data_IF_880916509047
#
_entry.id   IF_880916509047
#
_cell.length_a   1.000
_cell.length_b   1.000
_cell.length_c   1.000
_cell.angle_alpha   90.00
_cell.angle_beta   90.00
_cell.angle_gamma   90.00
#
_symmetry.space_group_name_H-M   'P 1'
#
loop_
_entity.id
_entity.type
_entity.pdbx_description
1 polymer ?
#
# COMPACT_ATOMS: atom_id res chain seq x y z
N UNK A 1 -2.71 9.90 42.63
CA UNK A 1 -2.37 11.31 41.78
C UNK A 1 -2.02 10.09 40.48
N UNK A 2 -2.89 10.85 40.02
CA UNK A 2 -2.84 9.87 38.31
C UNK A 2 -2.43 11.40 37.49
N UNK A 3 -1.64 11.18 36.94
CA UNK A 3 -0.33 11.94 35.66
C UNK A 3 -1.46 11.63 34.97
N UNK A 4 -2.12 13.10 34.78
CA UNK A 4 -2.32 13.04 32.99
C UNK A 4 -1.36 13.27 31.55
N UNK A 5 -1.41 12.09 31.09
CA UNK A 5 -0.89 12.34 30.18
C UNK A 5 -1.03 13.48 29.14
N UNK A 6 -0.15 14.11 29.00
CA UNK A 6 -0.31 15.18 27.74
C UNK A 6 -0.40 14.26 26.44
N UNK A 7 -1.79 14.79 25.66
CA UNK A 7 -2.04 14.15 24.45
C UNK A 7 -1.13 14.81 22.85
N UNK A 8 -0.28 14.46 22.96
CA UNK A 8 0.71 15.26 22.03
C UNK A 8 0.05 15.02 20.33
N UNK A 9 -0.54 16.11 19.98
CA UNK A 9 -1.06 16.09 19.29
C UNK A 9 0.00 15.04 17.42
N UNK A 10 -0.84 14.67 17.03
CA UNK A 10 -0.10 13.73 15.48
C UNK A 10 0.00 14.52 15.02
N UNK A 11 1.34 14.35 14.11
CA UNK A 11 2.23 15.21 13.31
C UNK A 11 1.24 14.83 12.23
N UNK A 12 0.56 15.87 11.38
CA UNK A 12 -0.10 16.31 10.33
C UNK A 12 1.42 16.01 9.32
N UNK A 13 1.34 15.23 8.14
CA UNK A 13 2.18 14.70 7.24
C UNK A 13 1.52 15.60 6.25
N UNK A 14 2.62 16.31 6.20
CA UNK A 14 2.35 17.76 5.16
C UNK A 14 3.00 17.40 4.22
N UNK A 15 1.92 17.06 2.83
CA UNK A 15 2.19 16.81 1.60
C UNK A 15 3.38 17.94 0.99
N UNK A 16 4.80 17.02 0.94
CA UNK A 16 6.15 17.83 0.45
C UNK A 16 6.17 17.36 -0.51
N UNK A 17 6.55 18.88 -1.82
CA UNK A 17 6.50 18.89 -3.06
C UNK A 17 7.67 19.35 -3.35
N UNK A 18 8.85 18.39 -3.95
CA UNK A 18 10.03 18.43 -4.36
C UNK A 18 10.53 18.39 -6.17
N UNK A 19 10.94 19.38 -6.29
CA UNK A 19 11.66 19.68 -7.67
C UNK A 19 12.26 18.49 -8.03
N UNK A 20 12.42 17.99 -8.94
CA UNK A 20 13.28 17.15 -9.93
C UNK A 20 13.10 15.60 -10.51
N UNK A 21 13.79 15.19 -11.53
CA UNK A 21 14.05 14.24 -12.13
C UNK A 21 14.84 13.16 -11.53
N UNK A 22 14.05 12.12 -11.56
CA UNK A 22 14.78 10.54 -11.46
C UNK A 22 15.47 10.38 -12.77
N UNK A 23 16.94 9.56 -12.23
CA UNK A 23 17.59 9.44 -13.17
C UNK A 23 18.07 8.11 -12.88
N UNK A 24 17.90 7.06 -12.09
CA UNK A 24 17.86 5.84 -11.39
C UNK A 24 16.70 4.65 -11.77
N UNK A 25 17.18 4.01 -12.05
CA UNK A 25 16.27 2.58 -12.22
C UNK A 25 16.00 2.39 -11.04
N UNK A 26 17.02 2.06 -9.96
CA UNK A 26 16.35 1.31 -9.08
C UNK A 26 15.20 2.99 -8.46
N UNK A 27 15.62 4.15 -7.73
CA UNK A 27 14.46 4.97 -7.17
C UNK A 27 13.23 4.92 -7.89
N UNK A 28 13.26 4.93 -9.78
CA UNK A 28 12.31 4.61 -10.26
C UNK A 28 11.32 3.56 -10.09
N UNK A 29 11.67 2.37 -10.02
CA UNK A 29 11.35 1.45 -9.53
C UNK A 29 10.98 1.30 -7.85
N UNK A 30 11.12 2.11 -7.01
CA UNK A 30 10.99 2.42 -5.76
C UNK A 30 9.70 3.05 -5.53
N UNK A 31 9.81 3.92 -6.41
CA UNK A 31 8.35 5.04 -6.57
C UNK A 31 7.36 3.82 -7.00
N UNK A 32 7.27 3.74 -8.28
CA UNK A 32 6.48 2.99 -9.08
C UNK A 32 6.06 1.87 -8.05
N UNK A 33 6.69 0.95 -7.06
CA UNK A 33 6.21 0.02 -6.32
C UNK A 33 5.37 0.81 -4.50
N UNK A 34 5.93 1.96 -4.70
CA UNK A 34 5.81 2.92 -3.09
C UNK A 34 4.15 2.81 -4.04
N UNK A 35 3.75 3.40 -5.18
CA UNK A 35 2.36 3.76 -5.68
C UNK A 35 1.34 2.54 -5.73
N UNK A 36 2.18 1.31 -5.94
CA UNK A 36 1.12 0.12 -6.63
C UNK A 36 1.91 -0.87 -5.84
N UNK A 37 2.12 -1.27 -4.98
CA UNK A 37 2.49 -2.70 -4.70
C UNK A 37 1.09 -3.80 -4.28
N UNK A 38 1.41 -5.00 -4.52
CA UNK A 38 2.29 -5.11 -5.46
C UNK A 38 2.27 -5.17 -6.84
N UNK A 39 3.70 -5.48 -7.95
CA UNK A 39 3.93 -5.49 -9.27
C UNK A 39 4.67 -6.42 -10.40
N UNK A 40 3.96 -6.80 -10.93
CA UNK A 40 4.59 -8.03 -11.92
C UNK A 40 6.15 -7.51 -12.63
N UNK A 41 6.95 -7.97 -13.02
CA UNK A 41 7.96 -7.62 -13.66
C UNK A 41 7.45 -6.95 -14.81
N UNK A 42 6.66 -7.70 -15.79
CA UNK A 42 6.25 -7.01 -16.92
C UNK A 42 5.73 -5.78 -16.78
N UNK A 43 5.30 -5.39 -15.75
CA UNK A 43 4.66 -3.76 -15.75
C UNK A 43 5.95 -3.22 -15.57
N UNK A 44 6.92 -3.16 -14.37
CA UNK A 44 8.07 -2.42 -14.13
C UNK A 44 8.90 -2.34 -15.49
N UNK A 45 8.81 -3.68 -16.40
CA UNK A 45 10.08 -3.22 -17.57
C UNK A 45 8.94 -2.13 -18.22
N UNK A 46 7.72 -2.09 -18.43
CA UNK A 46 7.33 -0.97 -19.28
C UNK A 46 7.04 0.10 -18.99
N UNK A 47 6.90 0.15 -17.80
CA UNK A 47 6.93 1.68 -16.89
C UNK A 47 8.86 2.29 -17.64
N UNK A 48 9.81 1.65 -16.82
CA UNK A 48 11.20 1.58 -17.24
C UNK A 48 11.25 2.08 -18.72
N UNK A 49 11.06 1.38 -19.48
CA UNK A 49 11.10 1.38 -20.74
C UNK A 49 10.64 3.25 -21.20
N UNK A 50 9.25 3.36 -20.20
CA UNK A 50 8.98 4.67 -21.47
C UNK A 50 9.41 5.84 -20.41
N UNK A 51 10.18 5.71 -19.11
CA UNK A 51 10.37 7.22 -18.61
C UNK A 51 12.23 7.31 -18.88
N UNK A 52 13.08 5.90 -18.39
CA UNK A 52 14.69 5.82 -18.55
C UNK A 52 15.23 5.44 -19.43
N UNK A 53 14.90 4.50 -20.17
CA UNK A 53 15.43 3.80 -21.18
C UNK A 53 14.36 3.43 -22.62
N UNK A 54 14.30 4.54 -23.16
CA UNK A 54 13.41 4.40 -24.11
C UNK A 54 14.16 4.06 -25.47
N UNK A 55 15.64 4.16 -25.69
CA UNK A 55 15.99 3.61 -26.32
C UNK A 55 17.20 2.22 -26.46
N UNK A 56 16.65 1.41 -25.32
CA UNK A 56 17.11 0.09 -24.97
C UNK A 56 15.93 -1.11 -26.10
N UNK A 57 16.16 -2.17 -26.35
CA UNK A 57 15.36 -3.27 -26.39
C UNK A 57 15.02 -4.08 -25.23
N UNK A 58 13.45 -4.47 -25.12
CA UNK A 58 12.77 -4.40 -24.28
C UNK A 58 13.42 -5.67 -23.31
N UNK A 59 14.38 -6.71 -24.16
CA UNK A 59 14.87 -7.96 -22.93
C UNK A 59 16.14 -7.01 -22.58
N UNK A 60 16.88 -6.48 -22.78
CA UNK A 60 17.88 -5.61 -22.21
C UNK A 60 17.17 -4.75 -20.78
N UNK A 61 16.10 -3.87 -20.96
CA UNK A 61 15.43 -3.28 -19.96
C UNK A 61 15.23 -4.14 -18.90
N UNK A 62 14.05 -5.47 -19.59
CA UNK A 62 13.94 -6.75 -18.67
C UNK A 62 15.54 -7.12 -17.59
N UNK A 63 16.57 -7.57 -18.08
CA UNK A 63 17.45 -7.93 -18.03
C UNK A 63 18.22 -7.12 -16.47
N UNK A 64 17.86 -5.87 -17.07
CA UNK A 64 18.50 -4.87 -15.89
C UNK A 64 17.23 -4.64 -14.73
N UNK A 65 16.42 -4.55 -15.20
CA UNK A 65 14.89 -4.41 -13.78
C UNK A 65 15.26 -5.72 -13.14
N UNK A 66 15.25 -7.10 -13.78
CA UNK A 66 15.70 -8.38 -12.46
C UNK A 66 16.69 -8.08 -11.78
N UNK A 67 18.07 -7.56 -12.74
CA UNK A 67 19.12 -7.40 -12.18
C UNK A 67 18.70 -6.24 -10.78
N UNK A 68 18.11 -5.18 -11.26
CA UNK A 68 17.95 -4.27 -10.04
C UNK A 68 17.03 -4.79 -9.03
N UNK A 69 16.13 -5.48 -8.90
CA UNK A 69 15.08 -6.25 -8.24
C UNK A 69 16.00 -7.24 -7.24
N UNK A 70 16.68 -8.30 -7.47
CA UNK A 70 17.68 -9.29 -7.18
C UNK A 70 18.39 -8.55 -6.54
N UNK A 71 19.84 -7.76 -6.86
CA UNK A 71 20.91 -7.05 -6.01
C UNK A 71 20.13 -5.65 -5.01
N UNK A 72 19.38 -5.30 -5.12
CA UNK A 72 18.70 -4.05 -4.15
C UNK A 72 18.06 -5.10 -2.79
N UNK A 73 18.48 -4.95 -1.63
CA UNK A 73 17.51 -5.28 -0.47
C UNK A 73 16.30 -4.48 -0.49
N UNK A 74 16.28 -3.53 -0.64
CA UNK A 74 14.89 -2.83 -0.60
C UNK A 74 13.78 -3.69 -0.97
N UNK A 75 14.15 -4.56 -2.18
CA UNK A 75 13.15 -5.18 -2.88
C UNK A 75 12.60 -6.67 -2.50
N UNK A 76 11.74 -7.05 -2.23
CA UNK A 76 11.17 -8.16 -1.68
C UNK A 76 10.14 -8.61 -3.09
N UNK A 77 10.92 -10.41 -3.03
CA UNK A 77 9.30 -11.44 -4.42
C UNK A 77 8.41 -11.82 -3.09
N UNK A 78 7.50 -11.53 -3.39
CA UNK A 78 6.27 -12.04 -2.66
C UNK A 78 5.75 -13.33 -3.71
N UNK A 79 6.56 -13.67 -3.95
CA UNK A 79 6.38 -15.63 -5.18
C UNK A 79 5.75 -14.92 -6.13
N UNK A 80 5.21 -15.89 -7.16
CA UNK A 80 4.35 -15.80 -8.88
C UNK A 80 5.16 -14.75 -9.53
N UNK A 81 6.32 -14.28 -9.54
CA UNK A 81 6.71 -12.93 -10.09
C UNK A 81 6.36 -12.01 -9.76
N UNK A 82 5.69 -11.44 -8.55
CA UNK A 82 5.11 -10.08 -8.33
C UNK A 82 6.54 -9.27 -7.12
N UNK A 83 6.75 -8.68 -7.43
CA UNK A 83 7.56 -7.51 -6.26
C UNK A 83 6.89 -6.83 -5.51
N UNK A 84 7.42 -6.39 -4.53
CA UNK A 84 6.91 -5.25 -3.42
C UNK A 84 8.41 -4.84 -2.99
N UNK A 85 8.06 -2.94 -2.40
CA UNK A 85 9.42 -2.34 -1.89
C UNK A 85 8.96 -2.70 -0.31
N UNK A 86 10.62 -2.84 0.38
CA UNK A 86 10.31 -2.79 2.04
C UNK A 86 10.37 -1.37 2.24
N UNK A 87 9.80 -1.20 3.47
CA UNK A 87 9.68 0.21 4.01
C UNK A 87 10.20 0.37 5.29
N UNK A 88 10.17 -0.97 5.78
CA UNK A 88 10.90 -0.92 7.28
C UNK A 88 11.98 -0.18 7.53
N UNK A 89 12.88 0.27 6.54
CA UNK A 89 14.35 0.68 6.81
C UNK A 89 15.08 -0.16 7.37
N UNK A 90 16.01 0.84 7.38
CA UNK A 90 17.40 0.67 7.92
C UNK A 90 18.13 0.97 9.00
N UNK A 91 18.22 0.43 9.99
CA UNK A 91 18.19 1.60 11.91
C UNK A 91 19.08 2.94 11.34
N UNK A 92 20.40 2.28 10.94
CA UNK A 92 21.22 3.15 10.49
C UNK A 92 21.06 4.52 9.87
N UNK A 93 20.06 4.51 9.03
CA UNK A 93 19.75 5.34 8.26
C UNK A 93 18.19 6.48 9.00
N UNK A 94 18.20 5.98 10.53
CA UNK A 94 16.82 6.36 10.60
C UNK A 94 16.70 8.20 11.22
N UNK A 95 18.05 8.42 11.52
CA UNK A 95 18.31 9.89 11.95
C UNK A 95 18.43 10.41 10.60
N UNK A 96 19.03 10.16 9.32
CA UNK A 96 18.91 10.79 7.50
C UNK A 96 17.98 11.20 7.92
N UNK A 97 16.99 9.76 8.10
CA UNK A 97 15.37 10.42 7.57
C UNK A 97 14.61 11.18 8.76
N UNK A 98 14.55 11.53 9.86
CA UNK A 98 14.59 12.52 10.65
C UNK A 98 15.08 13.99 10.27
N UNK A 99 15.96 13.91 9.40
CA UNK A 99 16.83 15.26 9.47
C UNK A 99 15.60 15.81 7.70
N UNK A 100 15.74 14.95 6.83
CA UNK A 100 14.59 15.42 5.94
C UNK A 100 13.08 15.26 5.92
N UNK A 101 13.12 14.73 6.86
CA UNK A 101 11.31 14.58 7.08
C UNK A 101 11.02 15.90 8.08
N UNK A 102 12.09 15.98 8.71
CA UNK A 102 12.09 18.02 9.41
C UNK A 102 12.70 19.11 8.57
N UNK A 103 13.09 19.19 7.62
CA UNK A 103 13.60 20.31 6.95
C UNK A 103 12.60 20.04 5.65
N UNK A 104 11.71 19.26 5.66
CA UNK A 104 10.68 18.99 4.10
C UNK A 104 11.57 19.42 2.63
N UNK A 105 12.88 19.10 2.44
CA UNK A 105 13.43 19.29 1.34
C UNK A 105 14.19 18.46 1.00
N UNK A 106 14.64 18.18 -0.47
CA UNK A 106 15.66 16.82 -0.52
C UNK A 106 16.62 17.68 -0.31
N UNK A 107 17.85 17.30 -0.04
CA UNK A 107 19.39 17.20 0.51
C UNK A 107 20.36 16.63 -0.40
N UNK A 108 21.87 17.29 -0.21
CA UNK A 108 22.51 16.26 -0.59
C UNK A 108 23.19 15.44 0.61
N UNK A 109 24.06 14.41 0.37
CA UNK A 109 24.37 13.86 1.44
C UNK A 109 25.44 14.47 2.22
N UNK A 110 26.09 15.27 1.55
CA UNK A 110 27.19 16.35 2.42
C UNK A 110 26.26 17.17 3.43
N UNK A 111 25.10 17.64 3.07
CA UNK A 111 24.35 18.35 4.03
C UNK A 111 23.95 17.70 4.85
N UNK A 112 23.03 16.66 4.85
CA UNK A 112 22.68 15.45 5.40
C UNK A 112 23.24 15.18 6.45
N UNK A 113 24.75 14.99 6.46
CA UNK A 113 25.53 14.75 7.26
C UNK A 113 26.11 15.53 7.99
N UNK A 114 26.38 16.82 7.39
CA UNK A 114 26.47 18.05 8.39
C UNK A 114 25.61 18.41 9.67
N UNK A 115 24.25 17.97 9.39
CA UNK A 115 23.34 18.18 10.21
C UNK A 115 23.32 17.25 11.05
N UNK A 116 23.57 16.20 11.04
CA UNK A 116 23.75 14.61 11.72
C UNK A 116 24.66 15.20 12.38
N UNK A 117 25.88 15.55 12.64
CA UNK A 117 27.01 16.07 13.01
C UNK A 117 27.04 16.72 14.07
N UNK A 118 26.00 18.56 13.54
CA UNK A 118 25.69 19.06 14.42
C UNK A 118 25.12 18.26 15.67
N UNK A 119 24.04 17.86 15.63
CA UNK A 119 23.03 16.68 16.45
C UNK A 119 24.24 15.60 17.23
N UNK A 120 25.14 15.51 17.01
CA UNK A 120 25.53 14.60 17.82
C UNK A 120 25.17 13.03 17.20
N UNK A 121 24.34 12.79 16.11
CA UNK A 121 24.32 11.78 15.56
C UNK A 121 25.16 11.13 14.29
N UNK A 122 24.97 9.66 14.31
CA UNK A 122 25.97 8.88 13.75
C UNK A 122 25.87 9.49 12.21
N UNK A 123 26.86 9.82 11.64
CA UNK A 123 27.37 10.01 9.94
C UNK A 123 26.55 8.94 9.02
N UNK A 124 25.85 8.78 8.04
CA UNK A 124 25.57 7.92 6.96
C UNK A 124 27.10 7.41 6.14
N UNK A 125 27.37 6.33 6.16
CA UNK A 125 28.86 6.17 5.95
C UNK A 125 28.68 6.15 4.60
N UNK A 126 27.79 6.20 3.72
CA UNK A 126 28.15 6.36 2.26
C UNK A 126 26.55 6.33 1.09
N UNK A 127 26.17 6.74 0.48
CA UNK A 127 25.51 6.76 -0.64
C UNK A 127 24.64 5.20 -0.25
N UNK A 128 25.54 4.06 -0.76
CA UNK A 128 25.13 3.14 -1.12
C UNK A 128 24.04 2.82 0.03
N UNK A 129 24.06 2.91 1.50
CA UNK A 129 23.20 3.06 2.49
C UNK A 129 21.75 3.36 2.06
N UNK A 130 21.61 4.22 1.59
CA UNK A 130 20.44 5.37 1.52
C UNK A 130 19.84 4.82 -0.02
N UNK A 131 20.77 4.01 -0.85
CA UNK A 131 20.16 3.80 -2.29
C UNK A 131 19.65 1.92 -1.81
N UNK A 132 19.97 1.21 -0.75
CA UNK A 132 19.72 -0.16 0.05
C UNK A 132 18.57 0.28 0.44
N UNK A 133 18.17 1.18 0.74
CA UNK A 133 16.83 1.50 1.80
C UNK A 133 15.69 2.43 0.96
N UNK A 134 14.58 1.48 1.24
CA UNK A 134 12.81 1.68 0.31
C UNK A 134 12.53 2.90 0.83
N UNK A 135 12.29 3.62 1.77
CA UNK A 135 12.53 5.43 2.31
C UNK A 135 13.15 6.35 1.27
N UNK A 136 13.97 5.94 0.65
CA UNK A 136 14.58 7.44 0.43
C UNK A 136 14.77 6.85 -1.11
N UNK A 137 14.87 8.50 -2.34
CA UNK A 137 15.17 8.31 -3.69
C UNK A 137 16.08 9.46 -3.56
N UNK A 138 17.09 9.04 -4.81
CA UNK A 138 17.86 10.17 -5.29
C UNK A 138 17.24 10.83 -6.39
N UNK A 139 17.57 11.84 -6.25
CA UNK A 139 17.38 12.90 -7.38
C UNK A 139 18.57 12.82 -8.71
N UNK A 140 17.90 13.28 -9.66
CA UNK A 140 19.29 13.56 -10.90
C UNK A 140 20.97 14.57 -10.45
N UNK A 141 20.23 15.49 -9.54
CA UNK A 141 21.04 16.42 -8.86
C UNK A 141 21.88 16.25 -7.81
N UNK A 142 21.70 14.78 -7.32
CA UNK A 142 22.37 14.16 -6.15
C UNK A 142 21.88 14.50 -5.20
N UNK A 143 20.51 15.01 -4.87
CA UNK A 143 19.28 15.20 -3.76
C UNK A 143 18.95 13.88 -3.30
N UNK A 144 18.74 14.02 -2.20
CA UNK A 144 18.02 13.10 -1.15
C UNK A 144 16.65 13.50 -0.84
N UNK A 145 15.64 12.49 -1.23
CA UNK A 145 14.21 13.19 -0.42
C UNK A 145 13.42 11.60 -0.38
N UNK A 146 12.52 11.59 0.38
CA UNK A 146 11.72 10.82 1.16
C UNK A 146 10.65 9.45 -0.36
N UNK A 147 10.61 8.49 -0.07
CA UNK A 147 9.91 7.97 -1.28
C UNK A 147 7.84 8.34 -1.25
N UNK A 148 7.39 8.87 0.35
CA UNK A 148 6.58 9.46 0.30
C UNK A 148 5.76 10.91 -0.23
N UNK A 149 7.29 11.43 -0.84
CA UNK A 149 7.17 12.79 -1.42
C UNK A 149 6.57 12.76 -2.77
N UNK A 150 6.02 13.59 -2.77
CA UNK A 150 5.52 14.59 -4.68
C UNK A 150 6.49 14.58 -5.57
N UNK A 151 7.15 14.15 -6.28
CA UNK A 151 8.03 14.43 -7.08
C UNK A 151 7.43 15.29 -8.44
N UNK A 152 8.15 16.56 -8.91
CA UNK A 152 7.72 16.92 -10.29
C UNK A 152 8.72 17.53 -10.86
N UNK A 153 8.77 16.82 -11.86
CA UNK A 153 9.59 16.73 -13.13
C UNK A 153 9.37 18.45 -13.64
N UNK A 154 10.58 19.06 -13.53
CA UNK A 154 10.80 20.28 -14.27
C UNK A 154 10.36 20.41 -15.71
N UNK A 155 9.07 21.16 -15.49
CA UNK A 155 9.10 21.75 -17.14
C UNK A 155 10.41 22.03 -18.21
N UNK A 156 10.52 20.93 -19.11
CA UNK A 156 12.35 21.30 -19.62
C UNK A 156 11.60 22.34 -21.01
N UNK A 157 12.02 24.14 -20.38
CA UNK A 157 12.04 24.84 -21.00
C UNK A 157 12.58 25.06 -21.84
N UNK A 158 12.01 24.96 -23.73
CA UNK A 158 13.08 24.64 -24.51
C UNK A 158 14.06 25.46 -24.47
N UNK A 159 15.09 25.08 -23.92
CA UNK A 159 16.56 26.26 -24.22
C UNK A 159 16.39 26.52 -25.76
N UNK A 160 17.19 28.10 -26.33
CA UNK A 160 16.77 28.25 -27.45
C UNK A 160 18.23 27.44 -28.24
N UNK A 161 18.45 27.53 -29.32
CA UNK A 161 19.25 26.23 -29.97
C UNK A 161 20.86 27.34 -30.16
N UNK A 162 21.84 27.33 -29.85
CA UNK A 162 23.38 27.56 -30.49
C UNK A 162 23.78 27.93 -29.26
N UNK A 163 24.98 27.15 -28.88
CA UNK A 163 26.24 27.51 -28.66
C UNK A 163 27.13 26.34 -28.59
N UNK A 164 28.52 26.06 -29.39
CA UNK A 164 28.70 24.83 -29.91
C UNK A 164 29.86 24.57 -28.88
N UNK A 165 29.66 23.67 -28.23
CA UNK A 165 31.18 23.38 -27.07
C UNK A 165 32.74 23.46 -28.16
N UNK A 166 33.40 23.79 -27.22
CA UNK A 166 34.62 23.21 -27.92
C UNK A 166 35.73 22.69 -26.71
N UNK A 167 35.83 20.86 -26.64
CA UNK A 167 36.93 19.85 -26.68
C UNK A 167 37.82 20.35 -24.60
N UNK A 168 37.81 19.22 -24.55
CA UNK A 168 38.36 18.49 -23.47
C UNK A 168 40.10 18.31 -23.61
N UNK A 169 40.83 18.92 -22.54
CA UNK A 169 41.63 17.42 -22.41
C UNK A 169 41.93 16.53 -21.42
N UNK A 170 42.60 15.57 -21.53
CA UNK A 170 42.19 14.52 -20.73
C UNK A 170 43.57 14.75 -19.79
N UNK A 171 44.00 14.08 -18.76
CA UNK A 171 45.12 13.95 -17.49
C UNK A 171 44.39 12.57 -16.79
N UNK A 172 45.55 11.50 -16.96
CA UNK A 172 45.83 10.53 -16.55
C UNK A 172 45.99 10.31 -15.22
N UNK A 173 45.28 8.88 -14.42
CA UNK A 173 45.58 8.44 -12.83
C UNK A 173 46.82 8.05 -12.46
N UNK A 174 47.51 8.20 -10.94
CA UNK A 174 46.63 7.07 -10.83
C UNK A 174 46.82 6.17 -8.75
N UNK A 175 46.26 5.34 -8.42
CA UNK A 175 46.42 4.39 -7.65
C UNK A 175 46.75 4.70 -5.80
N UNK A 176 46.75 3.93 -5.35
CA UNK A 176 46.16 3.09 -3.52
C UNK A 176 45.75 3.30 -2.92
N UNK A 177 45.08 2.14 -2.36
CA UNK A 177 45.59 1.10 -1.36
C UNK A 177 45.25 1.37 0.31
N UNK A 178 44.33 0.69 0.97
CA UNK A 178 44.77 0.93 2.66
C UNK A 178 43.27 -0.16 3.23
N UNK A 179 43.92 -1.38 3.51
CA UNK A 179 43.02 -2.08 4.28
C UNK A 179 43.03 -1.24 5.91
N UNK A 180 41.89 -1.99 6.84
CA UNK A 180 42.11 -2.57 8.07
C UNK A 180 40.60 -2.67 8.97
N UNK A 181 40.52 -4.23 9.24
CA UNK A 181 39.65 -5.15 10.17
C UNK A 181 40.08 -4.06 11.13
N UNK A 182 39.00 -4.20 12.13
CA UNK A 182 38.78 -4.39 13.53
C UNK A 182 37.86 -5.17 14.30
N UNK A 183 37.74 -5.91 15.20
CA UNK A 183 36.58 -6.83 15.43
C UNK A 183 35.61 -6.07 16.47
N UNK A 184 34.84 -7.85 16.68
CA UNK A 184 33.85 -7.56 17.80
C UNK A 184 33.66 -7.18 19.00
N UNK A 185 32.48 -7.86 19.58
CA UNK A 185 31.62 -7.78 21.13
C UNK A 185 30.02 -7.68 21.20
N UNK A 186 28.95 -7.64 21.71
CA UNK A 186 29.04 -9.34 22.46
C UNK A 186 27.58 -8.99 22.58
N UNK A 187 26.45 -9.12 22.70
CA UNK A 187 24.97 -10.06 23.33
C UNK A 187 24.26 -7.77 23.97
N UNK A 188 23.10 -8.69 24.51
CA UNK A 188 21.80 -8.83 24.23
C UNK A 188 20.97 -8.09 25.20
N UNK A 189 19.48 -8.45 24.87
CA UNK A 189 18.05 -7.83 24.80
C UNK A 189 17.86 -7.04 24.82
N UNK A 190 15.97 -6.63 25.05
CA UNK A 190 14.89 -7.36 25.36
C UNK A 190 13.41 -6.99 24.92
N UNK A 191 12.48 -8.05 25.11
CA UNK A 191 11.11 -7.47 24.47
C UNK A 191 10.85 -6.54 25.21
N UNK A 192 9.27 -6.03 24.34
CA UNK A 192 8.48 -5.30 24.82
C UNK A 192 7.25 -5.83 23.79
N UNK A 193 6.00 -5.96 24.42
CA UNK A 193 4.96 -5.95 23.82
C UNK A 193 4.01 -4.41 23.70
N UNK A 194 3.55 -4.55 22.57
CA UNK A 194 2.83 -3.28 22.72
C UNK A 194 0.92 -3.55 22.33
N UNK A 195 0.40 -3.03 23.14
CA UNK A 195 -1.24 -3.36 22.53
C UNK A 195 -1.77 -2.65 21.70
N UNK A 196 -2.66 -3.51 21.00
CA UNK A 196 -3.65 -2.72 20.03
C UNK A 196 -4.61 -2.37 20.83
N UNK A 197 -5.02 -0.99 20.26
CA UNK A 197 -5.82 -0.11 20.75
C UNK A 197 -7.02 -0.71 18.98
N UNK A 198 -8.59 -0.77 19.61
CA UNK A 198 -9.42 -0.66 18.86
C UNK A 198 -9.97 0.87 18.42
N UNK A 199 -10.22 0.89 17.62
CA UNK A 199 -11.00 2.29 17.75
C UNK A 199 -11.85 2.02 16.66
N UNK A 200 -13.38 2.55 17.21
CA UNK A 200 -14.72 2.43 16.54
C UNK A 200 -14.99 3.36 15.03
N UNK A 201 -15.30 2.87 14.45
CA UNK A 201 -15.94 4.04 12.86
C UNK A 201 -16.99 5.15 13.05
N UNK A 202 -16.74 6.27 13.29
CA UNK A 202 -17.59 6.93 13.55
C UNK A 202 -17.72 7.47 11.83
N UNK A 203 -18.87 7.61 11.94
CA UNK A 203 -20.24 7.69 10.46
C UNK A 203 -19.38 8.49 9.45
N UNK A 204 -18.58 8.17 8.39
CA UNK A 204 -18.26 9.01 7.37
C UNK A 204 -19.17 9.44 6.55
N UNK A 205 -20.13 10.63 6.63
CA UNK A 205 -20.99 10.54 5.28
C UNK A 205 -20.34 11.32 4.13
N UNK A 206 -20.20 10.50 3.13
CA UNK A 206 -19.74 10.43 1.89
C UNK A 206 -19.77 11.82 1.57
N UNK A 207 -18.27 12.15 0.92
CA UNK A 207 -17.70 13.40 0.31
C UNK A 207 -18.73 13.54 -1.18
N UNK A 208 -18.98 12.83 -1.61
CA UNK A 208 -19.98 12.42 -2.64
C UNK A 208 -21.36 12.73 -2.41
N UNK A 209 -22.01 11.96 -1.84
CA UNK A 209 -23.30 13.00 -1.00
C UNK A 209 -24.02 14.73 -1.12
N UNK A 210 -22.81 14.95 -0.62
CA UNK A 210 -22.22 16.11 -0.07
C UNK A 210 -22.21 17.44 -1.74
N UNK A 211 -21.60 16.46 -3.12
CA UNK A 211 -21.29 17.16 -4.19
C UNK A 211 -22.72 17.13 -4.75
N UNK A 212 -23.51 16.17 -4.72
CA UNK A 212 -24.71 16.48 -5.74
C UNK A 212 -25.89 16.04 -4.78
N UNK A 213 -26.67 16.55 -3.62
CA UNK A 213 -27.45 16.30 -2.96
C UNK A 213 -28.88 16.42 -3.80
N UNK A 214 -28.66 15.14 -4.23
CA UNK A 214 -30.64 14.88 -4.85
C UNK A 214 -31.28 14.51 -3.85
N UNK A 215 -32.62 15.66 -3.58
CA UNK A 215 -33.60 15.74 -2.44
C UNK A 215 -34.13 13.87 -2.48
N UNK A 216 -34.07 13.58 -1.31
CA UNK A 216 -34.57 12.28 -1.53
C UNK A 216 -36.42 12.38 -1.10
N UNK A 217 -37.29 12.35 -2.07
CA UNK A 217 -38.42 12.11 -2.60
C UNK A 217 -38.73 10.87 -1.68
N UNK A 218 -39.29 10.48 -0.53
CA UNK A 218 -39.25 9.13 -0.28
C UNK A 218 -39.13 8.91 1.51
N UNK A 219 -40.24 9.85 1.82
CA UNK A 219 -40.85 8.91 3.20
C UNK A 219 -42.60 8.71 3.31
N UNK A 220 -42.83 7.77 3.66
CA UNK A 220 -44.01 7.05 3.44
C UNK A 220 -44.97 7.59 4.10
N UNK A 221 -45.96 7.61 3.23
CA UNK A 221 -47.88 7.35 3.27
C UNK A 221 -48.80 8.44 4.53
N UNK A 222 -49.54 8.72 3.62
CA UNK A 222 -51.04 8.85 3.33
C UNK A 222 -51.45 9.03 2.07
N UNK A 223 -53.05 8.51 2.31
CA UNK A 223 -53.53 8.20 0.75
C UNK A 223 -54.56 9.48 0.24
N UNK A 224 -54.86 9.26 -0.71
CA UNK A 224 -55.61 9.92 -1.93
C UNK A 224 -55.56 11.18 -2.17
N UNK A 225 -56.30 11.66 -3.32
CA UNK A 225 -56.44 10.72 -4.62
C UNK A 225 -55.74 11.92 -5.99
N UNK A 226 -55.84 10.71 -7.10
CA UNK A 226 -55.30 10.84 -8.16
C UNK A 226 -55.66 12.38 -8.70
N UNK A 227 -54.45 13.09 -9.33
CA UNK A 227 -54.68 14.33 -10.58
C UNK A 227 -53.54 13.29 -11.47
N UNK A 228 -54.02 12.85 -13.02
CA UNK A 228 -53.44 12.90 -13.73
C UNK A 228 -52.28 13.52 -13.92
N UNK A 229 -50.54 13.37 -13.62
CA UNK A 229 -49.79 14.17 -15.06
C UNK A 229 -49.82 14.23 -16.22
N UNK A 230 -50.59 15.18 -16.23
CA UNK A 230 -50.71 15.33 -17.95
C UNK A 230 -49.47 15.13 -19.20
N UNK A 231 -49.33 14.38 -19.51
CA UNK A 231 -48.35 14.20 -20.29
C UNK A 231 -47.96 15.54 -21.10
N UNK A 232 -47.28 16.11 -21.52
CA UNK A 232 -46.61 17.49 -22.15
C UNK A 232 -46.25 16.91 -23.41
N UNK A 233 -47.57 17.19 -24.15
CA UNK A 233 -47.55 16.60 -25.42
C UNK A 233 -46.48 17.78 -25.83
N UNK A 234 -45.52 17.21 -27.23
CA UNK A 234 -44.54 18.20 -27.78
C UNK A 234 -45.11 18.83 -28.62
N UNK A 235 -44.97 20.34 -28.19
CA UNK A 235 -45.57 21.40 -28.71
C UNK A 235 -45.41 21.36 -29.95
N UNK A 236 -46.24 21.69 -31.49
CA UNK A 236 -45.41 21.52 -32.63
C UNK A 236 -44.95 22.89 -32.67
N UNK A 237 -43.76 23.09 -33.02
CA UNK A 237 -42.83 23.66 -33.05
C UNK A 237 -43.27 25.19 -33.73
N UNK A 238 -43.49 26.28 -33.08
CA UNK A 238 -44.06 27.86 -33.65
C UNK A 238 -43.95 28.46 -35.00
N UNK A 239 -42.49 27.77 -36.03
CA UNK A 239 -42.27 28.05 -37.20
C UNK A 239 -43.14 26.84 -38.30
N UNK A 240 -43.82 25.87 -37.93
CA UNK A 240 -44.47 25.35 -39.09
C UNK A 240 -45.49 26.26 -39.18
N UNK A 241 -46.30 26.86 -38.36
CA UNK A 241 -47.42 27.99 -38.67
C UNK A 241 -47.03 29.42 -39.40
N UNK A 242 -45.76 29.60 -39.10
CA UNK A 242 -45.41 30.78 -39.89
C UNK A 242 -45.23 30.60 -41.41
N UNK A 243 -44.64 28.97 -41.57
CA UNK A 243 -44.57 28.35 -42.83
C UNK A 243 -45.62 28.70 -43.64
N UNK A 244 -46.64 27.78 -43.08
CA UNK A 244 -48.13 28.12 -43.61
C UNK A 244 -48.66 28.97 -44.41
N UNK A 245 -48.23 30.46 -43.37
CA UNK A 245 -48.97 31.66 -43.41
C UNK A 245 -48.19 32.23 -44.70
N UNK A 246 -46.55 32.15 -45.03
CA UNK A 246 -46.24 32.38 -46.30
C UNK A 246 -46.15 31.93 -47.15
N UNK A 247 -46.66 30.40 -47.28
CA UNK A 247 -47.53 29.84 -49.11
C UNK A 247 -48.57 30.80 -49.42
N UNK A 248 -49.58 30.94 -48.48
CA UNK A 248 -50.64 31.43 -48.63
C UNK A 248 -50.82 32.82 -49.42
N UNK A 249 -49.37 33.52 -48.94
CA UNK A 249 -49.36 34.69 -49.59
C UNK A 249 -48.96 35.24 -50.68
N UNK A 250 -48.28 34.19 -51.57
CA UNK A 250 -47.48 34.17 -52.58
C UNK A 250 -48.55 33.63 -53.70
N UNK A 251 -49.99 32.80 -53.41
CA UNK A 251 -51.13 32.42 -54.45
C UNK A 251 -51.75 33.69 -54.56
N UNK A 252 -52.18 34.56 -53.78
CA UNK A 252 -52.40 35.72 -53.72
C UNK A 252 -51.94 36.53 -54.97
N UNK A 253 -50.96 36.86 -54.77
CA UNK A 253 -50.57 37.91 -56.18
C UNK A 253 -50.24 36.99 -57.37
N UNK A 254 -50.30 35.94 -57.75
CA UNK A 254 -50.57 35.78 -58.59
C UNK A 254 -51.54 35.25 -59.75
N UNK A 255 -53.15 36.01 -58.99
CA UNK A 255 -53.95 36.44 -59.82
C UNK A 255 -54.16 37.46 -60.40
N UNK A 256 -53.59 38.11 -60.37
CA UNK A 256 -53.78 40.16 -60.79
C UNK A 256 -53.04 40.56 -62.19
N UNK A 257 -52.38 39.45 -63.07
CA UNK A 257 -51.89 40.21 -64.09
C UNK A 257 -52.56 39.88 -65.16
N UNK A 258 -53.54 40.33 -65.74
CA UNK A 258 -53.98 39.73 -67.12
C UNK A 258 -54.20 41.20 -68.05
N UNK A 259 -53.69 41.78 -68.64
CA UNK A 259 -54.33 43.26 -69.09
C UNK A 259 -53.16 44.18 -70.31
N UNK A 260 -52.80 43.42 -71.06
CA UNK A 260 -52.95 44.47 -72.60
C UNK A 260 -51.95 45.94 -72.48
N UNK A 261 -50.86 45.28 -73.53
CA UNK A 261 -51.02 46.62 -74.64
C UNK A 261 -49.70 47.70 -74.16
N UNK A 262 -48.94 47.13 -75.10
CA UNK A 262 -48.16 48.34 -76.16
C UNK A 262 -48.12 49.81 -75.73
N UNK A 263 -46.66 50.26 -75.26
CA UNK A 263 -45.88 51.23 -75.88
C UNK A 263 -44.45 51.06 -75.21
N UNK A 264 -43.94 51.26 -77.21
CA UNK A 264 -42.14 51.07 -77.23
C UNK A 264 -42.02 52.60 -77.05
N UNK A 265 -41.32 52.71 -75.60
CA UNK A 265 -40.67 54.49 -74.99
C UNK A 265 -39.28 53.42 -74.34
N UNK A 266 -38.08 54.52 -74.45
CA UNK A 266 -37.03 54.44 -73.84
C UNK A 266 -36.50 53.74 -72.65
N UNK A 267 -35.67 52.87 -72.57
CA UNK A 267 -35.16 52.61 -70.92
C UNK A 267 -35.03 53.66 -70.14
N UNK A 268 -35.90 54.00 -69.07
CA UNK A 268 -36.04 54.85 -67.96
C UNK A 268 -35.24 54.70 -66.68
N UNK A 269 -34.63 55.09 -66.05
CA UNK A 269 -33.81 54.82 -64.60
C UNK A 269 -34.78 53.85 -63.80
N UNK A 270 -35.94 53.98 -63.53
CA UNK A 270 -37.28 53.53 -62.98
C UNK A 270 -37.23 52.15 -63.60
N UNK A 271 -36.83 51.57 -64.41
CA UNK A 271 -36.72 49.92 -64.99
C UNK A 271 -35.61 49.51 -64.44
N UNK A 272 -34.38 50.06 -64.24
CA UNK A 272 -33.25 49.36 -63.80
C UNK A 272 -33.35 49.22 -62.10
N UNK A 273 -34.25 50.31 -61.81
CA UNK A 273 -34.22 50.10 -60.33
C UNK A 273 -34.73 48.77 -60.03
N UNK A 274 -36.15 48.80 -60.70
CA UNK A 274 -37.04 47.54 -60.55
C UNK A 274 -36.31 46.08 -60.58
N UNK A 275 -35.57 46.14 -61.67
CA UNK A 275 -34.41 44.79 -61.82
C UNK A 275 -33.68 44.56 -61.00
N UNK A 276 -32.77 45.92 -60.17
CA UNK A 276 -32.22 45.75 -59.09
C UNK A 276 -32.99 45.26 -58.06
N UNK A 277 -34.52 45.75 -57.38
CA UNK A 277 -35.15 44.95 -56.32
C UNK A 277 -35.75 43.39 -56.80
N UNK A 278 -35.75 42.91 -58.05
CA UNK A 278 -35.76 41.53 -58.21
C UNK A 278 -34.72 40.76 -57.82
N UNK A 279 -33.37 40.97 -58.07
CA UNK A 279 -32.24 40.75 -57.88
C UNK A 279 -32.35 40.09 -56.37
N UNK A 280 -32.10 41.39 -55.73
CA UNK A 280 -32.38 41.27 -54.56
C UNK A 280 -33.64 40.61 -53.34
N UNK A 281 -34.28 40.46 -54.08
CA UNK A 281 -35.73 39.35 -53.91
C UNK A 281 -34.97 38.06 -53.91
N UNK A 282 -35.02 37.73 -55.25
CA UNK A 282 -34.33 36.62 -55.67
C UNK A 282 -33.14 35.92 -54.45
N UNK A 283 -32.24 36.56 -54.30
CA UNK A 283 -30.82 36.77 -53.37
C UNK A 283 -31.54 36.46 -51.61
N UNK A 284 -32.37 37.04 -51.36
CA UNK A 284 -32.95 37.46 -50.04
C UNK A 284 -33.69 35.96 -50.08
N UNK A 285 -34.47 35.47 -51.13
CA UNK A 285 -35.33 34.16 -51.45
C UNK A 285 -34.00 33.12 -51.17
N UNK A 286 -33.15 33.01 -51.66
CA UNK A 286 -31.98 32.11 -51.76
C UNK A 286 -31.53 31.89 -50.19
N UNK A 287 -30.97 33.20 -49.45
CA UNK A 287 -30.87 32.96 -48.14
C UNK A 287 -31.40 32.39 -47.14
N UNK A 288 -32.91 32.95 -47.58
CA UNK A 288 -33.99 32.10 -46.55
C UNK A 288 -33.87 30.56 -46.89
N UNK A 289 -34.13 30.51 -47.95
CA UNK A 289 -33.71 28.62 -48.02
C UNK A 289 -32.28 27.92 -47.44
N UNK A 290 -31.42 28.71 -47.30
CA UNK A 290 -30.16 28.23 -46.64
C UNK A 290 -30.09 28.63 -45.90
N UNK A 291 -30.96 29.07 -44.71
CA UNK A 291 -31.60 29.35 -43.03
C UNK A 291 -32.27 28.04 -42.71
N UNK A 292 -33.53 28.01 -43.55
CA UNK A 292 -33.91 27.23 -43.33
C UNK A 292 -33.22 25.51 -43.73
N UNK A 293 -32.32 25.57 -43.98
CA UNK A 293 -31.49 24.09 -44.29
C UNK A 293 -30.47 24.03 -43.23
N UNK A 294 -29.68 25.35 -42.74
CA UNK A 294 -29.06 25.13 -41.73
C UNK A 294 -29.72 25.04 -40.04
N UNK A 295 -31.31 25.62 -40.03
CA UNK A 295 -32.11 25.31 -38.81
C UNK A 295 -32.41 23.87 -38.93
N UNK A 296 -32.81 23.07 -40.05
CA UNK A 296 -33.00 21.87 -39.66
C UNK A 296 -31.86 20.56 -39.59
N UNK A 297 -29.84 21.31 -40.46
CA UNK A 297 -29.01 20.87 -39.48
C UNK A 297 -28.64 20.70 -38.31
N UNK A 298 -29.16 22.20 -37.67
CA UNK A 298 -29.18 22.31 -35.86
C UNK A 298 -29.99 21.54 -35.08
N UNK A 299 -31.30 21.41 -35.72
CA UNK A 299 -32.32 20.30 -34.97
C UNK A 299 -31.49 19.34 -35.23
N UNK A 300 -31.44 18.44 -36.20
CA UNK A 300 -30.89 17.27 -36.00
C UNK A 300 -29.60 16.93 -35.33
N UNK A 301 -28.34 17.76 -35.30
CA UNK A 301 -27.71 18.07 -34.00
C UNK A 301 -27.94 18.12 -32.71
N UNK A 302 -29.10 19.13 -32.24
CA UNK A 302 -29.84 18.88 -31.08
C UNK A 302 -30.28 17.74 -30.65
N UNK A 303 -31.35 17.03 -31.37
CA UNK A 303 -31.27 16.08 -30.92
C UNK A 303 -30.43 15.05 -30.74
N UNK A 304 -29.42 14.77 -31.76
CA UNK A 304 -28.46 13.88 -31.03
C UNK A 304 -27.71 13.93 -30.22
N UNK A 305 -27.70 15.49 -29.51
CA UNK A 305 -26.74 15.40 -28.32
C UNK A 305 -27.82 15.26 -27.20
N UNK A 306 -29.40 15.40 -27.74
CA UNK A 306 -29.81 14.65 -26.28
C UNK A 306 -30.01 13.48 -26.45
N UNK A 307 -30.03 12.72 -27.42
CA UNK A 307 -29.89 11.23 -27.06
C UNK A 307 -28.61 10.75 -26.65
N UNK A 308 -27.56 11.37 -27.17
CA UNK A 308 -25.83 11.07 -26.26
C UNK A 308 -26.26 11.59 -24.44
N UNK A 309 -26.84 12.40 -24.41
CA UNK A 309 -27.11 12.75 -22.71
C UNK A 309 -27.96 11.67 -22.10
N UNK A 310 -28.96 11.29 -22.76
CA UNK A 310 -29.64 10.37 -22.20
C UNK A 310 -28.84 8.87 -22.11
N UNK A 311 -28.33 8.23 -23.00
CA UNK A 311 -27.19 7.08 -22.71
C UNK A 311 -26.11 7.42 -21.97
N UNK A 312 -25.79 8.87 -21.53
CA UNK A 312 -24.63 9.10 -20.62
C UNK A 312 -25.49 9.13 -18.99
N UNK A 313 -26.63 9.88 -19.13
CA UNK A 313 -27.08 9.21 -17.66
C UNK A 313 -27.97 7.60 -17.68
N UNK A 314 -27.97 7.12 -18.59
CA UNK A 314 -28.22 5.32 -18.32
C UNK A 314 -26.88 4.93 -17.82
N UNK A 315 -25.55 5.59 -18.52
CA UNK A 315 -24.50 4.86 -17.89
C UNK A 315 -23.72 4.93 -16.56
N UNK A 316 -24.24 6.40 -16.17
CA UNK A 316 -24.17 7.00 -14.76
C UNK A 316 -25.36 6.27 -13.88
N UNK A 317 -26.28 5.71 -14.09
CA UNK A 317 -27.50 5.36 -13.44
C UNK A 317 -26.57 3.44 -13.05
N UNK A 318 -26.53 2.89 -14.18
CA UNK A 318 -25.94 1.94 -14.08
C UNK A 318 -24.54 1.60 -12.87
N UNK A 319 -23.13 2.44 -13.53
CA UNK A 319 -22.16 2.67 -12.60
C UNK A 319 -22.46 2.77 -11.33
N UNK A 320 -23.80 3.48 -11.08
CA UNK A 320 -24.22 4.02 -9.18
C UNK A 320 -24.96 2.57 -8.74
N UNK A 321 -25.43 1.61 -9.74
CA UNK A 321 -26.00 0.31 -9.13
C UNK A 321 -24.69 -0.71 -8.73
N UNK A 322 -23.91 -0.47 -9.63
CA UNK A 322 -22.45 -1.35 -9.71
C UNK A 322 -21.78 -0.88 -8.48
N UNK A 323 -21.23 0.29 -8.15
CA UNK A 323 -20.79 0.91 -6.98
C UNK A 323 -21.93 0.60 -5.66
N UNK A 324 -23.00 0.29 -5.70
CA UNK A 324 -23.37 0.31 -4.48
C UNK A 324 -23.57 -1.29 -3.99
N UNK A 325 -23.77 -2.35 -5.24
CA UNK A 325 -23.18 -3.33 -5.27
C UNK A 325 -21.85 -3.61 -4.48
N UNK A 326 -20.71 -3.04 -5.07
CA UNK A 326 -19.42 -3.31 -4.41
C UNK A 326 -19.36 -2.99 -2.96
N UNK A 327 -20.13 -1.79 -2.84
CA UNK A 327 -20.11 -1.61 -1.12
C UNK A 327 -21.11 -2.04 -0.37
N UNK A 328 -21.84 -3.13 -1.07
CA UNK A 328 -22.23 -4.24 -0.37
C UNK A 328 -21.27 -5.12 -0.08
N UNK A 329 -20.37 -5.33 -1.12
CA UNK A 329 -19.61 -6.73 -0.84
C UNK A 329 -18.51 -6.76 -0.18
N UNK A 330 -18.08 -5.11 -0.28
CA UNK A 330 -17.31 -4.87 1.13
C UNK A 330 -17.21 -4.59 2.30
N UNK A 331 -18.47 -4.13 2.69
CA UNK A 331 -19.05 -4.64 3.88
C UNK A 331 -19.20 -6.24 4.30
N UNK A 332 -19.85 -6.86 3.81
CA UNK A 332 -19.88 -8.60 3.61
C UNK A 332 -18.02 -8.81 4.32
N UNK A 333 -17.15 -8.37 3.56
CA UNK A 333 -16.00 -8.98 3.60
C UNK A 333 -15.38 -8.44 5.09
N UNK A 334 -15.29 -6.93 5.18
CA UNK A 334 -15.20 -6.56 6.69
C UNK A 334 -15.92 -7.29 7.48
N UNK A 335 -17.22 -7.16 7.86
CA UNK A 335 -17.38 -8.26 8.78
C UNK A 335 -17.03 -9.76 8.99
N UNK A 336 -16.69 -10.31 7.66
CA UNK A 336 -15.96 -11.60 7.64
C UNK A 336 -14.40 -11.33 8.35
N UNK A 337 -13.87 -9.99 7.78
CA UNK A 337 -12.16 -10.57 8.35
C UNK A 337 -12.51 -9.71 9.73
N UNK A 338 -13.63 -9.45 10.68
CA UNK A 338 -13.77 -9.28 12.06
C UNK A 338 -14.00 -10.38 12.42
N UNK A 339 -14.64 -11.30 12.20
CA UNK A 339 -15.41 -12.32 12.52
C UNK A 339 -13.84 -13.49 12.72
N UNK A 340 -13.41 -13.28 11.48
CA UNK A 340 -11.69 -14.56 11.37
C UNK A 340 -11.14 -13.55 12.28
N UNK A 341 -10.97 -12.64 12.74
CA UNK A 341 -9.86 -11.82 13.45
C UNK A 341 -10.03 -12.59 15.01
N UNK A 342 -11.44 -12.31 15.23
CA UNK A 342 -12.39 -12.47 16.92
C UNK A 342 -11.88 -13.98 16.70
N UNK A 343 -12.26 -15.43 15.67
CA UNK A 343 -11.45 -16.32 16.13
C UNK A 343 -9.96 -16.64 16.41
N UNK A 344 -9.22 -15.81 15.34
CA UNK A 344 -7.67 -16.16 15.47
C UNK A 344 -7.14 -15.31 16.35
N UNK A 345 -8.17 -14.68 17.57
CA UNK A 345 -7.89 -13.98 18.17
C UNK A 345 -7.68 -15.08 19.61
N UNK A 346 -8.96 -15.88 19.42
CA UNK A 346 -9.42 -16.84 20.57
C UNK A 346 -7.84 -18.36 20.73
N UNK A 347 -7.92 -18.25 19.07
CA UNK A 347 -7.31 -19.81 18.95
C UNK A 347 -5.88 -19.07 19.20
N UNK A 348 -5.39 -17.83 19.28
CA UNK A 348 -3.71 -17.95 20.21
C UNK A 348 -3.73 -17.90 21.71
N UNK A 349 -4.97 -17.35 22.33
CA UNK A 349 -5.31 -16.78 23.39
C UNK A 349 -5.48 -18.48 24.42
N UNK A 350 -5.98 -19.14 23.69
CA UNK A 350 -6.42 -20.66 24.08
C UNK A 350 -5.01 -21.68 23.64
N UNK A 351 -4.11 -20.87 22.75
CA UNK A 351 -2.66 -21.98 22.55
C UNK A 351 -1.78 -21.40 23.50
N UNK A 352 -2.08 -19.92 23.95
CA UNK A 352 -0.79 -19.17 25.27
C UNK A 352 -1.84 -20.13 26.32
N UNK A 353 -2.52 -20.34 26.44
CA UNK A 353 -3.21 -20.89 27.80
C UNK A 353 -2.90 -22.25 28.21
N UNK A 354 -2.74 -22.97 26.57
CA UNK A 354 -1.78 -24.91 26.77
C UNK A 354 -0.48 -24.33 27.02
N UNK A 355 0.10 -23.63 26.56
CA UNK A 355 2.04 -23.46 26.88
C UNK A 355 2.06 -23.25 27.89
N UNK A 356 1.23 -22.00 28.28
CA UNK A 356 1.67 -21.69 29.61
C UNK A 356 0.90 -22.99 31.00
N UNK A 357 0.18 -24.22 30.69
CA UNK A 357 -0.38 -25.13 31.00
C UNK A 357 1.24 -25.84 31.46
N UNK A 358 1.51 -26.08 30.11
CA UNK A 358 2.23 -27.53 29.70
C UNK A 358 3.99 -27.07 30.28
N UNK A 359 3.87 -25.71 30.12
CA UNK A 359 5.19 -24.81 31.10
C UNK A 359 5.37 -25.42 32.44
N UNK A 360 4.10 -25.20 33.12
CA UNK A 360 4.10 -25.56 34.46
C UNK A 360 4.03 -26.92 34.85
N UNK A 361 3.74 -27.85 34.29
CA UNK A 361 3.63 -29.56 34.92
C UNK A 361 5.09 -29.68 34.16
N UNK A 362 5.86 -28.87 33.28
CA UNK A 362 6.96 -29.02 32.99
C UNK A 362 7.95 -28.83 34.15
N UNK A 363 7.96 -28.10 34.84
CA UNK A 363 8.87 -27.44 35.73
C UNK A 363 8.27 -28.23 37.50
N UNK A 364 6.80 -28.52 37.12
CA UNK A 364 6.87 -29.47 38.48
C UNK A 364 7.39 -31.16 38.38
N UNK A 365 7.54 -31.49 36.59
CA UNK A 365 7.66 -32.85 37.24
C UNK A 365 9.64 -32.67 36.99
N UNK A 366 10.27 -31.58 36.06
CA UNK A 366 11.48 -31.47 37.15
C UNK A 366 11.72 -31.44 38.47
N UNK A 367 11.02 -30.49 39.01
CA UNK A 367 11.35 -30.58 40.74
C UNK A 367 10.72 -31.75 41.25
N UNK A 368 10.09 -33.01 40.63
CA UNK A 368 9.81 -34.02 41.31
C UNK A 368 11.34 -35.00 40.64
N UNK A 369 12.04 -34.88 39.80
CA UNK A 369 13.20 -35.59 39.21
C UNK A 369 14.07 -35.16 40.50
N UNK A 370 14.69 -34.07 40.46
CA UNK A 370 15.34 -33.08 41.33
C UNK A 370 15.21 -33.69 42.67
N UNK A 371 14.07 -34.09 43.38
CA UNK A 371 14.12 -34.39 44.48
C UNK A 371 14.48 -35.73 44.61
N UNK A 372 13.88 -36.72 43.45
CA UNK A 372 14.59 -38.14 43.59
C UNK A 372 15.89 -38.62 43.53
N UNK A 373 16.64 -37.35 42.55
CA UNK A 373 18.01 -37.32 42.35
C UNK A 373 18.47 -37.18 43.68
N UNK A 374 18.14 -36.30 44.57
CA UNK A 374 18.74 -36.15 45.80
C UNK A 374 18.42 -37.17 46.80
N UNK A 375 17.24 -37.74 46.87
CA UNK A 375 17.24 -39.00 47.64
C UNK A 375 18.33 -40.15 46.97
N UNK A 376 18.68 -40.50 45.83
CA UNK A 376 18.89 -41.13 45.58
C UNK A 376 20.31 -41.17 45.99
N UNK A 377 20.95 -39.82 45.55
CA UNK A 377 22.61 -39.57 46.40
C UNK A 377 22.60 -39.57 47.79
N UNK A 378 21.85 -39.65 48.55
CA UNK A 378 21.53 -39.64 50.08
C UNK A 378 21.38 -41.39 49.93
N UNK A 379 20.91 -41.67 49.39
CA UNK A 379 20.85 -43.24 49.29
C UNK A 379 22.01 -43.99 49.37
N UNK A 380 23.13 -43.37 48.23
CA UNK A 380 24.13 -43.90 47.49
C UNK A 380 25.24 -43.64 49.04
N UNK A 381 24.73 -42.29 49.54
CA UNK A 381 26.25 -42.03 50.66
C UNK A 381 25.85 -43.12 51.60
N UNK A 382 24.69 -43.53 52.23
CA UNK A 382 24.17 -44.19 53.03
C UNK A 382 24.65 -45.55 53.43
N UNK A 383 24.87 -46.06 51.66
CA UNK A 383 25.12 -47.25 51.58
C UNK A 383 26.85 -47.76 51.60
N UNK A 384 27.40 -46.14 51.13
CA UNK A 384 28.96 -46.45 51.34
C UNK A 384 29.37 -46.24 52.78
N UNK A 385 28.49 -45.96 53.63
CA UNK A 385 28.93 -45.65 54.56
C UNK A 385 28.57 -46.92 55.88
N UNK A 386 27.26 -47.42 55.21
CA UNK A 386 26.99 -48.95 56.02
C UNK A 386 28.14 -49.66 55.04
N UNK A 387 29.03 -49.54 54.32
CA UNK A 387 30.03 -50.74 53.52
C UNK A 387 31.74 -50.15 53.98
N UNK A 388 31.73 -49.23 54.90
CA UNK A 388 32.99 -48.00 55.77
C UNK A 388 32.09 -49.29 57.27
N UNK A 389 31.38 -49.06 57.38
CA UNK A 389 30.71 -49.92 58.94
C UNK A 389 31.11 -51.69 58.59
N UNK A 390 30.90 -51.76 57.43
CA UNK A 390 31.00 -53.46 57.47
C UNK A 390 32.44 -53.74 57.53
N UNK A 391 33.18 -52.75 56.88
CA UNK A 391 34.57 -53.14 56.63
C UNK A 391 35.15 -53.05 58.20
N UNK A 392 34.88 -52.02 59.08
CA UNK A 392 35.45 -51.82 60.17
C UNK A 392 34.68 -52.99 60.83
N UNK A 393 33.69 -53.02 61.37
CA UNK A 393 33.55 -54.39 61.81
C UNK A 393 34.14 -55.65 61.46
N UNK A 394 34.51 -55.86 59.95
CA UNK A 394 34.87 -57.20 59.38
C UNK A 394 36.37 -56.80 59.84
N UNK A 395 37.35 -55.86 60.22
CA UNK A 395 38.65 -55.25 60.74
C UNK A 395 38.75 -55.85 62.16
N UNK A 396 37.77 -55.29 62.87
CA UNK A 396 37.54 -55.54 64.43
C UNK A 396 37.35 -57.10 64.63
N UNK A 397 36.60 -58.21 63.59
CA UNK A 397 36.42 -59.17 63.89
C UNK A 397 37.63 -60.13 63.49
N UNK A 398 38.67 -59.61 62.85
CA UNK A 398 39.62 -60.17 61.95
C UNK A 398 40.77 -59.96 63.03
N UNK A 399 40.52 -59.21 64.53
CA UNK A 399 41.79 -58.95 65.23
C UNK A 399 41.80 -60.79 65.83
N UNK A 400 43.18 -60.97 65.87
CA UNK A 400 44.07 -61.90 66.21
C UNK A 400 43.66 -62.74 67.34
N UNK A 401 43.43 -61.75 68.75
CA UNK A 401 42.97 -62.31 69.77
C UNK A 401 41.63 -62.81 69.63
N UNK A 402 40.58 -62.07 68.54
CA UNK A 402 39.38 -62.61 68.63
C UNK A 402 38.70 -64.13 67.45
N UNK A 403 39.69 -64.28 67.07
CA UNK A 403 39.89 -65.16 65.70
C UNK A 403 40.43 -66.71 67.12
N UNK A 404 41.61 -66.34 67.78
CA UNK A 404 41.91 -67.40 68.79
C UNK A 404 40.80 -67.31 69.82
N UNK A 405 40.21 -66.50 70.39
CA UNK A 405 39.32 -67.00 71.08
C UNK A 405 37.63 -67.39 70.09
N UNK A 406 37.96 -67.50 68.89
CA UNK A 406 36.81 -67.80 68.54
C UNK A 406 37.45 -69.51 68.21
N UNK A 407 38.60 -69.69 67.83
CA UNK A 407 39.16 -70.85 67.46
C UNK A 407 39.16 -71.65 68.99
N UNK A 408 39.55 -71.19 69.79
CA UNK A 408 39.10 -71.65 71.46
C UNK A 408 38.09 -72.63 71.60
N UNK A 409 36.75 -71.21 71.56
CA UNK A 409 35.69 -71.82 72.22
C UNK A 409 35.20 -72.72 71.27
N UNK A 410 35.66 -72.79 69.62
CA UNK A 410 35.48 -73.94 68.78
C UNK A 410 35.68 -75.43 69.20
N UNK A 411 37.15 -75.20 69.66
CA UNK A 411 37.95 -77.03 70.33
C UNK A 411 37.72 -77.11 71.54
N UNK A 412 36.85 -76.04 72.46
CA UNK A 412 36.06 -76.41 74.04
C UNK A 412 34.48 -77.10 73.45
N UNK A 413 34.58 -76.98 72.20
CA UNK A 413 33.01 -77.61 71.84
C UNK A 413 31.89 -76.68 71.85
N UNK A 414 32.16 -75.71 72.09
CA UNK A 414 31.23 -74.46 72.31
C UNK A 414 30.65 -74.45 70.87
N UNK A 415 29.94 -74.96 70.13
CA UNK A 415 28.72 -74.80 68.58
C UNK A 415 28.68 -73.92 68.97
N UNK A 416 28.37 -72.27 68.48
CA UNK A 416 27.91 -71.39 68.31
C UNK A 416 26.72 -71.60 67.61
N UNK A 417 25.61 -71.20 68.58
CA UNK A 417 23.66 -71.53 68.30
C UNK A 417 23.27 -70.86 67.29
N UNK A 418 24.58 -70.41 66.10
CA UNK A 418 23.85 -69.23 65.32
C UNK A 418 23.24 -70.14 64.06
N UNK A 419 23.30 -71.76 63.92
CA UNK A 419 22.39 -72.29 62.71
C UNK A 419 20.98 -72.14 63.25
N UNK A 420 20.73 -72.61 64.47
CA UNK A 420 18.79 -72.38 64.31
C UNK A 420 18.40 -71.34 64.33
N UNK A 421 18.84 -70.21 64.39
CA UNK A 421 18.21 -68.50 64.02
C UNK A 421 18.07 -68.57 62.28
N UNK A 422 18.35 -68.59 61.80
CA UNK A 422 18.51 -68.89 60.25
C UNK A 422 17.33 -69.58 59.15
N UNK A 423 17.35 -70.66 60.26
CA UNK A 423 15.96 -71.56 60.31
C UNK A 423 14.69 -71.06 59.91
N UNK A 424 14.44 -70.12 61.24
CA UNK A 424 13.17 -69.91 61.39
C UNK A 424 13.01 -68.51 60.44
N UNK A 425 13.82 -67.73 60.00
CA UNK A 425 13.58 -66.19 59.20
C UNK A 425 12.93 -66.48 58.11
N UNK A 426 13.48 -68.34 57.35
CA UNK A 426 12.71 -68.30 55.69
C UNK A 426 11.87 -69.32 55.90
N UNK A 427 11.15 -69.21 56.78
CA UNK A 427 10.03 -69.43 56.84
C UNK A 427 8.21 -69.10 56.99
N UNK A 428 8.56 -67.68 56.38
CA UNK A 428 7.11 -67.06 56.49
C UNK A 428 7.73 -66.16 55.76
#
# INVERSE_FOLDING_TARGET
MVKKTKNVPAPKITKVKVTGKLDSLTDLLKLRLFEYSPQAVDELVKEAQQNLLVNHTLAKIQKNVNRCLSKNPCFRSEGKGLWCLRLDGLKENDAAHRVLQSQGDAMRLTEINAVLKEAGKPEVPGEQKLVADGRFIRLKDGRWGLIHWSYVEPESVPSPAGEKTPSQPAVTSPIEAGKKEVAAVMAPQTSDTVPLAQSEPAAKEDFWDKLFPLKPTGEKGTAAPTTPVKQLEPEPPAWAEIAAGAEAATLTLSLINGGKAGTVRQASPKDEEKEKMRQEIEDLRRENKNLLGDLEKLHRRKEELRQELTQMEEQLVNLRVERDTLKKRVSHLETRLMQLQGTLNKTVSDAQAEQARLKQQLREQEYRLQTTLIANEDLERAVADLQKERQELKRQLNFWPVRLALRLAAFFGFRLVRERARARAYSR
#
